data_IF_790508369182
#
_entry.id   IF_790508369182
#
_cell.length_a   1.000
_cell.length_b   1.000
_cell.length_c   1.000
_cell.angle_alpha   90.00
_cell.angle_beta   90.00
_cell.angle_gamma   90.00
#
_symmetry.space_group_name_H-M   'P 1'
#
loop_
_entity.id
_entity.type
_entity.pdbx_description
1 polymer ?
#
# COMPACT_ATOMS: atom_id res chain seq x y z
N UNK A 1 14.69 2.70 -24.89
CA UNK A 1 14.30 1.81 -25.75
C UNK A 1 13.03 1.14 -25.23
N UNK A 2 11.77 0.94 -26.05
CA UNK A 2 10.30 0.60 -25.70
C UNK A 2 10.81 -1.11 -25.90
N UNK A 3 10.07 -1.85 -24.52
CA UNK A 3 10.14 -3.06 -24.42
C UNK A 3 9.64 -3.78 -26.07
N UNK A 4 9.74 -4.77 -26.40
CA UNK A 4 9.71 -5.49 -27.46
C UNK A 4 7.97 -5.85 -27.39
N UNK A 5 8.10 -6.19 -26.35
CA UNK A 5 6.48 -6.29 -25.69
C UNK A 5 5.49 -5.56 -25.98
N UNK A 6 5.95 -4.16 -25.60
CA UNK A 6 5.18 -2.98 -26.06
C UNK A 6 4.87 -2.94 -27.20
N UNK A 7 5.50 -3.14 -27.83
CA UNK A 7 5.66 -3.02 -29.73
C UNK A 7 4.38 -4.16 -30.19
N UNK A 8 4.69 -5.44 -29.85
CA UNK A 8 3.80 -6.17 -29.90
C UNK A 8 2.36 -6.11 -29.95
N UNK A 9 1.99 -5.54 -28.42
CA UNK A 9 0.92 -5.10 -28.11
C UNK A 9 -0.09 -3.77 -28.64
N UNK A 10 0.89 -3.04 -29.28
CA UNK A 10 0.51 -1.98 -30.15
C UNK A 10 0.28 -2.16 -31.28
N UNK A 11 1.01 -3.31 -32.58
CA UNK A 11 1.07 -3.83 -33.39
C UNK A 11 -0.12 -4.59 -33.38
N UNK A 12 -0.38 -5.48 -32.59
CA UNK A 12 -1.81 -6.63 -32.01
C UNK A 12 -2.83 -5.53 -32.14
N UNK A 13 -2.73 -4.63 -31.45
CA UNK A 13 -3.95 -3.40 -31.27
C UNK A 13 -4.20 -2.92 -32.60
N UNK A 14 -3.01 -2.18 -33.35
CA UNK A 14 -3.45 -1.96 -34.29
C UNK A 14 -3.70 -2.32 -35.90
N UNK A 15 -3.49 -3.95 -36.26
CA UNK A 15 -3.63 -4.68 -37.27
C UNK A 15 -4.61 -5.62 -36.98
N UNK A 16 -5.38 -5.38 -35.33
CA UNK A 16 -6.70 -6.25 -35.30
C UNK A 16 -7.80 -5.12 -35.64
N UNK A 17 -7.67 -4.31 -35.53
CA UNK A 17 -8.33 -2.48 -35.98
C UNK A 17 -9.20 -3.17 -37.00
N UNK A 18 -8.98 -3.18 -38.53
CA UNK A 18 -9.54 -3.32 -39.27
C UNK A 18 -10.32 -4.80 -39.62
N UNK A 19 -9.85 -5.92 -39.04
CA UNK A 19 -10.43 -7.21 -39.27
C UNK A 19 -11.27 -7.54 -38.42
N UNK A 20 -11.60 -6.52 -36.96
CA UNK A 20 -12.66 -6.43 -36.80
C UNK A 20 -13.44 -6.00 -37.45
N UNK A 21 -13.86 -5.73 -38.34
CA UNK A 21 -15.19 -4.91 -38.98
C UNK A 21 -15.55 -5.85 -40.37
N UNK A 22 -14.90 -7.47 -40.49
CA UNK A 22 -14.62 -7.94 -41.55
C UNK A 22 -14.79 -9.67 -41.04
N UNK A 23 -14.64 -10.22 -40.47
CA UNK A 23 -14.97 -11.58 -39.67
C UNK A 23 -16.10 -11.58 -38.95
N UNK A 24 -17.01 -12.16 -38.71
CA UNK A 24 -18.24 -12.72 -37.79
C UNK A 24 -17.10 -13.16 -36.67
N UNK A 25 -18.18 -13.59 -35.65
CA UNK A 25 -18.45 -14.10 -34.28
C UNK A 25 -17.62 -15.07 -33.54
N UNK A 26 -16.88 -16.04 -34.75
CA UNK A 26 -16.46 -16.92 -34.06
C UNK A 26 -14.53 -16.56 -34.02
N UNK A 27 -14.10 -15.22 -34.88
CA UNK A 27 -12.77 -15.03 -34.45
C UNK A 27 -12.44 -14.64 -33.67
N UNK A 28 -13.56 -14.13 -32.49
CA UNK A 28 -13.48 -13.71 -30.94
C UNK A 28 -12.49 -14.54 -29.59
N UNK A 29 -12.77 -15.16 -29.29
CA UNK A 29 -11.87 -15.77 -28.36
C UNK A 29 -10.88 -15.93 -28.84
N UNK A 30 -10.46 -16.48 -29.74
CA UNK A 30 -8.85 -16.60 -30.12
C UNK A 30 -8.23 -15.28 -29.89
N UNK A 31 -8.85 -14.13 -30.11
CA UNK A 31 -8.09 -12.59 -30.03
C UNK A 31 -8.11 -12.16 -28.89
N UNK A 32 -8.79 -12.17 -27.98
CA UNK A 32 -9.18 -12.16 -26.42
C UNK A 32 -8.48 -13.50 -25.69
N UNK A 33 -8.09 -14.11 -25.94
CA UNK A 33 -6.98 -14.86 -25.54
C UNK A 33 -5.43 -14.49 -25.36
N UNK A 34 -5.33 -14.08 -26.58
CA UNK A 34 -3.89 -13.24 -26.97
C UNK A 34 -3.91 -12.26 -26.49
N UNK A 35 -5.14 -11.09 -26.33
CA UNK A 35 -5.03 -10.08 -25.57
C UNK A 35 -4.76 -9.90 -23.99
N UNK A 36 -5.40 -11.46 -23.56
CA UNK A 36 -5.57 -11.54 -21.95
C UNK A 36 -3.97 -11.77 -21.70
N UNK A 37 -3.61 -12.47 -22.80
CA UNK A 37 -2.17 -12.83 -22.01
C UNK A 37 -1.42 -11.57 -22.53
N UNK A 38 -1.60 -10.89 -23.32
CA UNK A 38 -0.36 -9.50 -23.45
C UNK A 38 -0.68 -8.74 -22.30
N UNK A 39 -1.87 -8.32 -21.85
CA UNK A 39 -2.12 -7.73 -20.63
C UNK A 39 -1.74 -8.05 -19.31
N UNK A 40 -1.72 -9.80 -18.92
CA UNK A 40 -1.12 -9.87 -17.90
C UNK A 40 0.14 -10.28 -17.78
N UNK A 41 1.03 -10.26 -18.92
CA UNK A 41 2.63 -10.24 -19.34
C UNK A 41 3.12 -7.99 -19.00
N UNK A 42 1.68 -7.55 -19.56
CA UNK A 42 2.62 -6.57 -19.07
C UNK A 42 2.60 -5.85 -17.56
N UNK A 43 1.34 -6.76 -16.73
CA UNK A 43 0.99 -6.49 -15.53
C UNK A 43 2.47 -7.20 -14.71
N UNK A 44 2.80 -8.53 -15.59
CA UNK A 44 3.97 -8.54 -14.87
C UNK A 44 4.98 -7.86 -14.68
N UNK A 45 5.64 -7.11 -15.77
CA UNK A 45 6.40 -5.56 -16.44
C UNK A 45 6.59 -4.72 -15.37
N UNK A 46 4.78 -4.53 -15.43
CA UNK A 46 4.29 -3.47 -14.13
C UNK A 46 5.00 -3.91 -12.35
N UNK A 47 4.08 -4.70 -12.03
CA UNK A 47 4.34 -5.12 -10.78
C UNK A 47 6.01 -5.35 -10.67
N UNK A 48 6.98 -6.02 -11.54
CA UNK A 48 8.32 -6.16 -11.40
C UNK A 48 8.95 -4.93 -11.02
N UNK A 49 8.42 -3.52 -11.95
CA UNK A 49 9.27 -1.84 -11.89
C UNK A 49 8.69 -1.49 -10.45
N UNK A 50 7.89 -1.41 -10.35
CA UNK A 50 6.88 -1.08 -8.78
C UNK A 50 7.81 -1.77 -7.61
N UNK A 51 8.34 -3.35 -7.71
CA UNK A 51 8.53 -4.02 -6.51
C UNK A 51 10.55 -3.41 -6.63
N UNK A 52 10.61 -3.56 -8.02
CA UNK A 52 11.97 -2.70 -7.93
C UNK A 52 12.06 -1.18 -7.35
N UNK A 53 11.52 -0.19 -7.65
CA UNK A 53 11.68 1.19 -6.81
C UNK A 53 11.50 0.96 -5.61
N UNK A 54 10.26 0.37 -5.41
CA UNK A 54 9.85 0.71 -3.66
C UNK A 54 11.08 -0.70 -2.73
N UNK A 55 11.69 -1.26 -3.70
CA UNK A 55 13.02 -1.83 -2.57
C UNK A 55 13.94 -1.84 -3.32
N UNK A 56 14.98 -0.99 -3.82
CA UNK A 56 16.29 -0.92 -4.19
C UNK A 56 16.30 0.81 -3.99
N UNK A 57 15.42 1.43 -4.14
CA UNK A 57 15.52 3.20 -4.05
C UNK A 57 15.29 3.02 -3.09
N UNK A 58 15.14 2.56 -1.90
CA UNK A 58 14.50 3.14 -0.68
C UNK A 58 15.65 2.85 0.55
N UNK A 59 16.66 2.99 0.96
CA UNK A 59 17.63 2.89 1.92
C UNK A 59 17.08 2.36 3.29
N UNK A 60 16.55 1.76 3.48
CA UNK A 60 15.60 1.07 5.09
C UNK A 60 16.82 1.64 6.05
N UNK A 61 17.90 1.69 5.89
CA UNK A 61 18.79 1.55 7.18
C UNK A 61 19.08 2.96 7.09
N UNK A 62 19.36 4.49 6.02
CA UNK A 62 19.29 5.48 6.16
C UNK A 62 19.12 6.20 7.79
N UNK A 63 19.47 6.74 8.64
CA UNK A 63 19.23 7.41 9.18
C UNK A 63 18.63 8.75 9.31
N UNK A 64 18.52 9.30 8.00
CA UNK A 64 17.79 10.34 8.02
C UNK A 64 15.74 10.14 7.87
N UNK A 65 15.51 8.62 7.61
CA UNK A 65 14.07 8.03 7.58
C UNK A 65 13.82 8.18 9.28
N UNK A 66 14.52 8.82 10.32
CA UNK A 66 14.53 8.32 12.05
C UNK A 66 13.92 9.70 11.99
N UNK A 67 12.70 10.31 12.29
CA UNK A 67 12.15 11.46 12.42
C UNK A 67 12.12 11.93 14.20
N UNK A 68 11.99 12.65 15.11
CA UNK A 68 11.86 13.45 16.24
C UNK A 68 10.96 14.37 15.87
N UNK A 69 9.49 14.15 16.50
CA UNK A 69 8.37 15.01 16.46
C UNK A 69 8.00 15.49 17.49
N UNK A 70 7.99 16.50 17.78
CA UNK A 70 7.67 17.22 19.03
C UNK A 70 6.03 17.88 19.20
N UNK A 71 5.48 17.46 20.17
CA UNK A 71 3.76 17.82 20.01
C UNK A 71 3.56 19.43 19.51
N UNK A 72 2.76 19.62 18.58
CA UNK A 72 2.22 20.43 18.23
C UNK A 72 3.08 21.76 17.17
N UNK A 73 4.29 21.05 17.30
CA UNK A 73 4.88 21.73 16.05
C UNK A 73 5.55 20.97 14.39
N UNK A 74 5.41 21.68 13.72
CA UNK A 74 5.63 21.22 12.33
C UNK A 74 7.03 20.93 12.48
N UNK A 75 7.53 19.64 12.01
CA UNK A 75 8.77 18.59 11.18
C UNK A 75 8.57 18.92 9.66
N UNK A 76 9.43 19.51 9.00
CA UNK A 76 9.73 19.37 8.08
C UNK A 76 10.50 17.86 7.55
N UNK A 77 9.94 16.99 6.31
CA UNK A 77 10.12 16.14 5.92
C UNK A 77 10.19 15.81 4.69
N UNK A 78 11.30 15.30 3.53
CA UNK A 78 10.58 15.12 2.44
C UNK A 78 9.68 15.30 1.88
N UNK A 79 9.57 16.93 2.04
CA UNK A 79 8.98 18.05 1.43
C UNK A 79 7.29 18.28 1.95
N UNK A 80 7.13 17.23 2.81
CA UNK A 80 5.93 17.39 4.00
C UNK A 80 6.19 18.04 5.50
N UNK A 81 5.04 18.56 5.76
CA UNK A 81 5.67 19.03 7.11
C UNK A 81 4.36 17.39 8.02
N UNK A 82 5.06 17.54 9.05
CA UNK A 82 4.66 16.32 9.93
C UNK A 82 4.26 16.94 11.22
N UNK A 83 3.24 17.17 11.73
CA UNK A 83 3.19 17.32 13.18
C UNK A 83 2.12 16.32 14.33
N UNK A 84 2.95 16.22 15.41
CA UNK A 84 2.84 15.26 15.86
C UNK A 84 1.59 15.99 17.27
N UNK A 85 0.06 15.61 17.07
CA UNK A 85 -1.06 15.70 17.74
C UNK A 85 -1.56 15.65 18.90
N UNK A 86 -0.93 14.29 19.29
CA UNK A 86 -1.61 13.83 20.56
C UNK A 86 -1.08 11.74 20.40
N UNK A 87 -1.55 11.50 21.54
CA UNK A 87 -1.37 9.78 21.52
C UNK A 87 -3.27 9.30 21.89
N UNK A 88 -3.31 8.36 20.88
CA UNK A 88 -3.92 7.84 20.40
C UNK A 88 -4.19 6.07 21.60
N UNK A 89 -5.85 5.72 22.53
CA UNK A 89 -5.38 4.35 22.69
C UNK A 89 -7.13 3.90 22.45
N UNK A 90 -6.93 2.81 21.87
CA UNK A 90 -8.45 2.33 22.16
C UNK A 90 -8.33 1.01 22.65
N UNK A 91 -9.42 0.58 23.36
CA UNK A 91 -9.43 -0.91 23.72
C UNK A 91 -10.58 -1.27 22.77
N UNK A 92 -9.97 -2.53 22.66
CA UNK A 92 -11.22 -3.44 21.30
C UNK A 92 -12.85 -3.47 21.52
N UNK A 93 -13.21 -2.92 22.98
CA UNK A 93 -14.79 -2.75 22.81
C UNK A 93 -15.12 -1.24 22.60
N UNK A 94 -13.71 -0.01 22.00
CA UNK A 94 -14.28 0.80 21.84
C UNK A 94 -14.77 0.92 20.32
N UNK A 95 -15.92 1.85 20.02
CA UNK A 95 -16.44 1.79 18.91
C UNK A 95 -16.01 2.33 17.62
N UNK A 96 -14.61 2.85 18.04
CA UNK A 96 -13.33 3.21 16.83
C UNK A 96 -12.11 2.51 16.67
N UNK A 97 -12.18 1.17 17.69
CA UNK A 97 -11.09 -0.01 17.04
C UNK A 97 -11.40 -0.79 16.01
N UNK A 98 -10.79 0.09 14.75
CA UNK A 98 -11.00 -0.66 13.77
C UNK A 98 -10.13 -1.69 13.26
N UNK A 99 -9.11 -2.74 14.28
CA UNK A 99 -8.47 -3.23 14.09
C UNK A 99 -9.69 -4.85 14.05
N UNK A 100 -9.35 -5.69 13.03
CA UNK A 100 -9.67 -7.23 13.19
C UNK A 100 -8.86 -8.20 14.75
N UNK A 101 -8.22 -7.90 14.73
CA UNK A 101 -6.85 -8.67 16.03
C UNK A 101 -6.80 -7.51 16.90
N UNK A 102 -6.39 -7.83 18.03
CA UNK A 102 -6.15 -7.65 19.14
C UNK A 102 -7.00 -7.15 20.35
N UNK A 103 -6.15 -6.53 21.34
CA UNK A 103 -7.28 -6.78 22.98
C UNK A 103 -7.53 -4.77 22.56
N UNK A 104 -6.53 -4.39 22.25
CA UNK A 104 -6.43 -2.55 22.28
C UNK A 104 -5.22 -2.53 21.58
N UNK A 105 -5.17 -1.11 21.45
CA UNK A 105 -4.11 -0.29 20.35
C UNK A 105 -3.77 1.25 21.21
N UNK A 106 -2.45 1.28 20.91
CA UNK A 106 -1.87 2.85 21.38
C UNK A 106 -1.18 2.77 20.17
N UNK A 107 -0.88 4.00 19.74
CA UNK A 107 -0.19 4.89 18.82
C UNK A 107 -0.65 6.39 19.10
N UNK A 108 0.19 6.99 18.02
CA UNK A 108 0.41 8.58 17.94
C UNK A 108 -0.31 8.92 16.73
N UNK A 109 -1.08 10.20 17.30
CA UNK A 109 -1.74 11.08 15.79
C UNK A 109 -1.23 12.18 15.14
N UNK A 110 -0.38 12.06 13.99
CA UNK A 110 0.33 12.77 13.14
C UNK A 110 -0.80 13.17 12.01
N UNK A 111 -0.39 14.59 12.46
CA UNK A 111 -0.96 15.57 11.18
C UNK A 111 -0.26 15.49 9.97
N UNK A 112 -0.42 15.34 8.53
CA UNK A 112 0.17 15.99 7.46
C UNK A 112 -0.17 16.54 6.97
N UNK A 113 1.04 17.20 6.28
CA UNK A 113 0.50 19.05 5.93
C UNK A 113 1.50 18.60 4.49
N UNK A 114 0.93 18.63 2.41
CA UNK A 114 1.85 19.33 2.14
C UNK A 114 1.13 20.53 1.03
N UNK A 115 2.30 21.30 0.62
CA UNK A 115 2.79 22.79 0.41
C UNK A 115 0.99 23.62 0.93
N UNK A 116 1.30 23.37 2.34
CA UNK A 116 0.85 23.91 3.30
C UNK A 116 -1.00 23.67 3.08
N UNK A 117 -1.47 22.88 2.80
CA UNK A 117 -2.92 21.98 2.95
C UNK A 117 -2.63 20.57 3.82
N UNK A 118 -3.42 20.25 4.45
CA UNK A 118 -3.67 18.84 5.05
C UNK A 118 -4.28 17.89 4.52
N UNK A 119 -2.76 17.13 4.11
CA UNK A 119 -3.07 16.13 3.13
C UNK A 119 -3.76 14.72 3.55
N UNK A 120 -3.46 14.53 5.17
CA UNK A 120 -4.44 13.51 6.40
C UNK A 120 -4.08 13.18 7.14
N UNK A 121 -4.18 12.45 7.62
CA UNK A 121 -3.58 12.09 9.12
C UNK A 121 -2.89 10.18 9.38
N UNK A 122 -2.36 10.42 10.16
CA UNK A 122 -1.22 8.82 10.05
C UNK A 122 -1.40 8.78 12.13
N UNK A 123 -1.62 7.32 12.23
CA UNK A 123 -1.78 6.74 13.26
C UNK A 123 -1.09 5.79 13.43
N UNK A 124 0.43 5.97 13.29
CA UNK A 124 1.18 4.78 13.98
C UNK A 124 1.03 4.50 15.08
N UNK A 125 1.28 2.83 15.37
CA UNK A 125 1.06 2.56 16.67
C UNK A 125 1.67 1.01 16.94
N UNK A 126 0.65 0.66 18.44
CA UNK A 126 1.17 -1.29 18.75
C UNK A 126 -0.20 -1.54 18.84
N UNK A 127 -0.61 -3.03 18.26
CA UNK A 127 -1.92 -3.67 19.10
C UNK A 127 -1.27 -4.19 20.21
N UNK A 128 -2.19 -4.17 21.20
CA UNK A 128 -1.80 -4.98 22.38
C UNK A 128 -2.55 -6.50 22.20
N UNK A 129 -2.00 -7.53 23.13
CA UNK A 129 -2.59 -8.79 22.76
C UNK A 129 -2.28 -9.24 24.89
N UNK A 130 -3.31 -9.58 24.93
CA UNK A 130 -3.45 -9.94 26.79
C UNK A 130 -3.68 -11.54 26.61
N UNK A 131 -2.54 -12.45 26.80
CA UNK A 131 -2.83 -13.64 27.37
C UNK A 131 -3.37 -14.01 28.50
N UNK A 132 -4.23 -15.37 28.96
CA UNK A 132 -5.05 -15.64 29.64
C UNK A 132 -4.29 -15.80 30.95
N UNK A 133 -2.78 -16.08 30.47
CA UNK A 133 -1.76 -16.25 32.06
C UNK A 133 -1.30 -14.64 32.65
N UNK A 134 -1.82 -13.47 32.02
CA UNK A 134 -1.69 -12.51 32.20
C UNK A 134 -0.55 -11.58 31.76
N UNK A 135 0.16 -12.42 30.69
CA UNK A 135 1.41 -11.29 30.04
C UNK A 135 1.13 -10.56 29.03
N UNK A 136 1.17 -9.76 29.05
CA UNK A 136 0.94 -8.74 27.20
C UNK A 136 2.38 -8.67 26.22
N UNK A 137 1.25 -8.88 25.18
CA UNK A 137 2.51 -8.81 23.78
C UNK A 137 1.66 -7.29 22.96
N UNK A 138 3.01 -7.30 22.45
CA UNK A 138 2.55 -6.08 21.45
C UNK A 138 3.18 -6.23 20.20
N UNK A 139 2.63 -5.56 19.08
CA UNK A 139 2.55 -6.12 17.67
C UNK A 139 2.89 -4.37 17.06
N UNK A 140 3.98 -4.06 16.31
CA UNK A 140 3.67 -2.93 15.57
C UNK A 140 2.99 -2.96 14.48
N UNK A 141 2.38 -1.66 14.10
CA UNK A 141 0.84 -1.61 13.24
C UNK A 141 1.82 -0.21 12.59
N UNK A 142 1.75 -0.11 11.85
CA UNK A 142 2.60 0.67 10.97
C UNK A 142 1.19 1.31 10.14
N UNK A 143 1.35 2.87 9.74
CA UNK A 143 0.17 3.29 9.10
C UNK A 143 0.64 3.92 7.68
N UNK A 144 -0.02 4.10 6.72
CA UNK A 144 0.05 4.67 5.46
C UNK A 144 -0.84 5.80 5.04
N UNK A 145 0.08 6.51 4.24
CA UNK A 145 -0.84 7.19 2.85
C UNK A 145 -0.29 7.34 1.50
N UNK A 146 -1.21 6.96 0.92
CA UNK A 146 -1.25 6.92 -0.48
C UNK A 146 -1.07 8.28 -0.86
N UNK A 147 -0.63 8.87 -1.83
CA UNK A 147 -0.39 9.96 -3.00
C UNK A 147 0.05 9.19 -4.11
N UNK A 148 -0.29 10.19 -5.58
CA UNK A 148 -0.04 9.59 -6.67
C UNK A 148 1.80 9.26 -7.51
N UNK A 149 2.72 9.92 -5.92
CA UNK A 149 4.21 9.80 -6.59
C UNK A 149 4.72 8.34 -5.57
N UNK A 150 3.44 7.90 -4.97
CA UNK A 150 3.96 6.57 -4.04
C UNK A 150 3.47 6.46 -2.91
N UNK A 151 3.18 5.57 -1.92
CA UNK A 151 2.87 5.55 -0.40
C UNK A 151 3.85 6.25 0.15
N UNK A 152 3.51 7.08 1.47
CA UNK A 152 4.41 7.02 2.99
C UNK A 152 3.97 6.25 4.00
N UNK A 153 5.02 5.69 4.61
CA UNK A 153 4.60 4.37 5.20
C UNK A 153 5.34 5.48 6.72
N UNK A 154 4.13 5.35 8.00
CA UNK A 154 5.02 5.20 8.93
C UNK A 154 5.25 4.52 10.36
N UNK A 155 6.22 3.89 10.90
CA UNK A 155 6.27 3.38 11.97
C UNK A 155 6.57 4.19 13.66
N UNK A 156 6.55 3.47 14.41
CA UNK A 156 6.72 3.91 15.89
C UNK A 156 7.78 3.16 15.97
N UNK A 157 9.06 4.09 16.04
CA UNK A 157 10.10 3.55 17.13
C UNK A 157 10.04 2.77 17.99
N UNK A 158 10.60 1.60 18.08
CA UNK A 158 10.49 0.20 19.07
C UNK A 158 10.74 0.98 20.32
N UNK A 159 11.86 1.67 20.46
CA UNK A 159 12.13 2.44 21.74
C UNK A 159 11.14 3.32 22.80
N UNK A 160 10.75 4.01 21.19
CA UNK A 160 9.57 5.09 21.75
C UNK A 160 8.12 4.30 22.11
N UNK A 161 7.84 3.57 21.55
CA UNK A 161 6.77 2.03 21.80
C UNK A 161 7.30 1.82 23.52
N UNK A 162 7.76 1.62 23.82
CA UNK A 162 8.14 1.26 25.55
C UNK A 162 7.87 2.64 26.32
N UNK A 163 8.27 3.36 26.16
CA UNK A 163 8.24 4.66 27.15
C UNK A 163 6.41 5.29 26.90
N UNK A 164 5.81 5.12 25.71
CA UNK A 164 4.34 5.38 25.46
C UNK A 164 3.48 4.28 26.39
N UNK A 165 4.08 3.04 25.94
CA UNK A 165 3.25 1.69 26.79
C UNK A 165 3.52 2.19 28.43
N UNK A 166 4.92 2.48 29.21
CA UNK A 166 4.74 2.97 30.27
C UNK A 166 4.05 4.22 30.70
N UNK A 167 3.60 5.45 30.08
CA UNK A 167 3.11 6.25 30.44
C UNK A 167 1.60 5.90 29.78
N UNK A 168 1.06 5.43 28.98
CA UNK A 168 0.17 4.74 29.01
C UNK A 168 -0.43 4.10 30.79
N UNK A 169 0.34 3.07 30.73
CA UNK A 169 0.37 2.48 32.78
C UNK A 169 0.14 3.28 33.74
N UNK A 170 0.83 4.34 33.43
CA UNK A 170 0.68 5.23 34.39
C UNK A 170 -0.23 6.72 34.39
N UNK A 171 -0.87 6.36 33.62
CA UNK A 171 -2.35 7.30 32.91
C UNK A 171 -1.97 8.60 32.51
N UNK A 172 -0.19 8.65 31.87
CA UNK A 172 0.47 10.09 31.82
C UNK A 172 0.94 10.38 30.10
N UNK A 173 -0.25 9.98 29.53
CA UNK A 173 -0.21 10.14 28.17
C UNK A 173 -0.44 11.42 27.61
N UNK A 174 -1.01 12.28 28.39
CA UNK A 174 -0.53 14.12 28.02
C UNK A 174 0.41 14.24 28.23
N UNK A 175 1.68 13.80 28.60
CA UNK A 175 3.09 14.04 28.98
C UNK A 175 3.64 13.95 28.06
N UNK A 176 3.50 13.01 26.95
CA UNK A 176 4.14 12.75 25.74
C UNK A 176 4.34 13.97 25.19
N UNK A 177 5.57 14.52 25.11
CA UNK A 177 5.84 15.90 24.03
C UNK A 177 6.30 15.79 23.13
N UNK A 178 7.31 14.51 22.62
CA UNK A 178 7.66 14.12 21.34
C UNK A 178 7.59 12.95 21.20
N UNK A 179 7.83 12.42 20.04
CA UNK A 179 7.66 10.99 19.45
C UNK A 179 9.05 10.64 18.52
N UNK A 180 9.28 9.89 18.14
CA UNK A 180 10.33 9.33 17.45
C UNK A 180 9.63 8.17 16.52
N UNK A 181 9.38 8.65 14.55
CA UNK A 181 9.01 8.13 14.12
C UNK A 181 10.13 7.69 12.92
N UNK A 182 9.89 6.84 12.34
CA UNK A 182 10.48 5.81 10.90
C UNK A 182 9.56 6.27 9.84
N UNK A 183 10.06 7.37 9.01
CA UNK A 183 9.01 7.73 7.68
C UNK A 183 9.69 6.83 6.55
N UNK A 184 9.30 6.51 6.02
CA UNK A 184 9.42 5.92 4.18
C UNK A 184 8.68 6.20 3.62
N UNK A 185 9.36 6.60 2.11
CA UNK A 185 8.40 6.93 1.13
C UNK A 185 9.08 5.62 0.42
N UNK A 186 7.97 5.34 -0.29
CA UNK A 186 7.82 4.11 -1.24
C UNK A 186 7.31 4.53 -2.78
N UNK A 187 8.26 5.15 -3.52
CA UNK A 187 7.89 5.36 -4.80
C UNK A 187 7.79 4.07 -5.69
N UNK A 188 6.77 4.16 -6.27
CA UNK A 188 5.85 3.87 -7.34
C UNK A 188 4.60 2.20 -6.50
N UNK A 189 4.92 2.79 -4.98
CA UNK A 189 4.05 1.42 -4.82
C UNK A 189 2.94 1.29 -5.99
N UNK A 190 2.41 2.08 -6.31
CA UNK A 190 0.76 2.29 -6.92
C UNK A 190 1.04 0.92 -8.42
N UNK A 191 2.56 1.12 -8.91
CA UNK A 191 2.85 0.32 -9.87
C UNK A 191 2.72 -0.98 -9.87
N UNK A 192 2.62 -1.53 -8.39
CA UNK A 192 2.74 -2.96 -7.86
C UNK A 192 1.24 -3.34 -8.03
N UNK A 193 0.37 -2.35 -7.47
CA UNK A 193 -1.39 -2.65 -7.53
C UNK A 193 -1.54 -2.65 -8.80
N UNK A 194 -1.10 -1.84 -9.48
CA UNK A 194 -1.69 -1.77 -10.75
C UNK A 194 -1.31 -2.88 -11.65
N UNK A 195 -0.19 -3.29 -11.71
CA UNK A 195 0.42 -4.61 -12.16
C UNK A 195 -0.38 -5.58 -11.29
N UNK A 196 -0.47 -5.70 -10.65
CA UNK A 196 -1.08 -6.95 -9.98
C UNK A 196 -2.81 -7.18 -10.72
N UNK A 197 -3.66 -5.44 -10.59
CA UNK A 197 -4.68 -5.53 -11.51
C UNK A 197 -4.53 -5.95 -12.71
N UNK A 198 -3.80 -5.70 -13.62
CA UNK A 198 -3.38 -5.84 -14.91
C UNK A 198 -3.36 -7.70 -14.94
N UNK A 199 -2.72 -7.75 -14.05
CA UNK A 199 -2.41 -9.34 -13.90
C UNK A 199 -3.79 -10.32 -14.35
N UNK A 200 -4.57 -9.91 -13.15
CA UNK A 200 -5.62 -10.93 -12.62
C UNK A 200 -7.10 -11.00 -14.04
N UNK A 201 -7.34 -9.13 -14.86
CA UNK A 201 -7.57 -8.83 -15.51
C UNK A 201 -7.28 -9.27 -16.81
N UNK A 202 -6.05 -9.79 -17.09
CA UNK A 202 -5.31 -10.26 -18.42
C UNK A 202 -6.21 -11.86 -18.29
N UNK A 203 -5.47 -12.44 -17.02
CA UNK A 203 -5.47 -14.05 -16.45
C UNK A 203 -7.06 -14.15 -17.27
N UNK A 204 -7.75 -13.66 -15.97
CA UNK A 204 -9.26 -13.97 -16.53
C UNK A 204 -10.25 -13.40 -17.69
N UNK A 205 -9.47 -12.29 -18.55
CA UNK A 205 -9.87 -12.56 -20.12
C UNK A 205 -9.74 -13.66 -20.36
N UNK A 206 -8.06 -14.16 -20.41
CA UNK A 206 -7.97 -15.73 -20.75
C UNK A 206 -8.94 -16.34 -20.72
N UNK A 207 -9.09 -16.61 -19.51
CA UNK A 207 -9.93 -17.75 -18.96
C UNK A 207 -11.51 -17.66 -19.39
N UNK A 208 -11.98 -16.87 -19.65
CA UNK A 208 -13.80 -16.70 -20.12
C UNK A 208 -13.49 -17.50 -20.97
N UNK A 209 -12.64 -17.14 -22.21
CA UNK A 209 -12.57 -17.18 -23.48
C UNK A 209 -11.87 -19.11 -23.54
N UNK A 210 -12.18 -19.41 -22.84
CA UNK A 210 -11.59 -20.62 -22.60
C UNK A 210 -12.83 -21.82 -22.72
N UNK A 211 -13.62 -21.73 -21.70
CA UNK A 211 -15.03 -22.01 -21.20
C UNK A 211 -15.90 -22.04 -22.66
N UNK A 212 -15.27 -21.04 -22.86
CA UNK A 212 -16.66 -20.78 -24.56
C UNK A 212 -16.36 -21.49 -25.55
N UNK A 213 -14.99 -21.86 -25.85
CA UNK A 213 -14.37 -23.06 -26.55
C UNK A 213 -14.93 -24.60 -26.65
N UNK A 214 -14.93 -24.62 -25.23
CA UNK A 214 -15.29 -25.87 -24.91
C UNK A 214 -16.43 -26.03 -24.68
N UNK A 215 -17.61 -25.54 -24.70
CA UNK A 215 -18.84 -25.84 -24.70
C UNK A 215 -19.18 -25.57 -26.26
N UNK A 216 -18.64 -25.01 -27.50
CA UNK A 216 -18.86 -25.52 -28.75
C UNK A 216 -18.50 -26.61 -29.20
N UNK A 217 -17.56 -27.35 -28.81
CA UNK A 217 -16.69 -28.93 -29.55
C UNK A 217 -17.24 -29.85 -28.55
N UNK A 218 -18.69 -29.81 -28.32
CA UNK A 218 -19.61 -31.13 -27.52
C UNK A 218 -20.72 -30.60 -28.23
N UNK A 219 -21.67 -30.05 -28.78
CA UNK A 219 -22.37 -30.09 -30.13
C UNK A 219 -22.32 -30.18 -31.65
#
# INVERSE_FOLDING_TARGET
>A
AIPPTFLQLWRGLRDSAPVLASEGIRARPARSRMLGSHIAHAGILLLLVGHVLTTTLVDRSDPSHFVTLERDQPTEHDGMELVFTGVEILSSEDDQYDFSIGDGYVGVVIEVWDGGQRAGTLSPGMLRFDSPSGAVSARSEVDRMSSFAGDTIVILDLLQSNELLSSMIMGQTDQVDQVRVTVHHLPGSHLVWAGWLLVVLGISLASVTRSSEEYIDDE
#
